data_IF_724913731379
#
_entry.id   IF_724913731379
#
_cell.length_a   1.000
_cell.length_b   1.000
_cell.length_c   1.000
_cell.angle_alpha   90.00
_cell.angle_beta   90.00
_cell.angle_gamma   90.00
#
_symmetry.space_group_name_H-M   'P 1'
#
loop_
_entity.id
_entity.type
_entity.pdbx_description
1 polymer ?
#
# COMPACT_ATOMS: atom_id res chain seq x y z
N UNK A 1 -72.93 14.37 -15.07
CA UNK A 1 -73.48 15.13 -15.40
C UNK A 1 -75.04 14.41 -16.45
N UNK A 2 -75.14 13.41 -16.50
CA UNK A 2 -76.16 12.59 -16.89
C UNK A 2 -77.46 12.43 -15.91
N UNK A 3 -76.73 12.02 -14.42
CA UNK A 3 -77.57 11.84 -13.65
C UNK A 3 -78.50 13.69 -13.18
N UNK A 4 -77.30 14.71 -13.17
CA UNK A 4 -77.82 15.80 -12.85
C UNK A 4 -78.91 16.50 -13.94
N UNK A 5 -78.89 16.02 -15.14
CA UNK A 5 -79.31 16.05 -16.37
C UNK A 5 -81.30 15.29 -16.10
N UNK A 6 -81.17 14.35 -15.03
CA UNK A 6 -82.29 13.89 -14.59
C UNK A 6 -83.47 14.90 -13.69
N UNK A 7 -82.68 15.99 -13.32
CA UNK A 7 -83.57 16.46 -11.97
C UNK A 7 -83.97 17.91 -13.18
N UNK A 8 -83.21 18.16 -14.18
CA UNK A 8 -84.23 19.50 -15.05
C UNK A 8 -85.45 19.31 -15.50
N UNK A 9 -85.45 17.95 -16.24
CA UNK A 9 -87.18 18.16 -16.34
C UNK A 9 -88.30 18.12 -15.12
N UNK A 10 -87.61 18.01 -13.73
CA UNK A 10 -88.48 18.18 -12.85
C UNK A 10 -88.27 19.47 -12.49
N UNK A 11 -87.32 19.85 -12.63
CA UNK A 11 -87.29 21.47 -12.62
C UNK A 11 -88.19 22.53 -13.02
N UNK A 12 -88.14 22.23 -14.19
CA UNK A 12 -89.01 22.78 -15.50
C UNK A 12 -90.46 22.56 -15.62
N UNK A 13 -90.82 21.06 -15.04
CA UNK A 13 -92.16 21.48 -14.89
C UNK A 13 -93.14 22.06 -13.88
N UNK A 14 -91.67 21.99 -12.15
CA UNK A 14 -92.31 22.68 -11.59
C UNK A 14 -92.35 24.24 -11.56
N UNK A 15 -91.13 24.71 -12.53
CA UNK A 15 -90.91 26.38 -12.98
C UNK A 15 -92.61 26.33 -13.74
N UNK A 16 -93.09 25.76 -14.81
CA UNK A 16 -94.01 25.90 -15.41
C UNK A 16 -95.06 26.07 -14.59
N UNK A 17 -95.29 24.82 -13.65
CA UNK A 17 -96.70 24.75 -12.42
C UNK A 17 -96.43 25.92 -11.92
N UNK A 18 -95.83 26.78 -11.40
CA UNK A 18 -95.24 28.06 -10.48
C UNK A 18 -95.81 28.47 -11.25
N UNK A 19 -95.56 28.75 -12.44
CA UNK A 19 -96.07 30.37 -13.67
C UNK A 19 -97.36 29.89 -13.72
N UNK A 20 -98.13 29.20 -13.49
CA UNK A 20 -99.75 29.15 -14.23
C UNK A 20 -100.21 29.41 -12.90
N UNK A 21 -99.67 29.48 -11.94
CA UNK A 21 -100.45 29.90 -10.58
C UNK A 21 -100.56 28.68 -9.41
N UNK A 22 -100.20 27.22 -10.31
CA UNK A 22 -100.45 26.24 -9.30
C UNK A 22 -99.10 25.40 -8.42
N UNK A 23 -99.27 26.65 -7.50
CA UNK A 23 -98.18 26.58 -6.49
C UNK A 23 -98.03 25.65 -5.51
N UNK A 24 -99.50 24.94 -5.64
CA UNK A 24 -99.27 23.91 -4.20
C UNK A 24 -98.68 22.19 -5.70
N UNK A 25 -99.43 22.26 -6.88
CA UNK A 25 -98.76 21.37 -7.80
C UNK A 25 -96.58 21.42 -8.17
N UNK A 26 -96.42 22.47 -7.88
CA UNK A 26 -94.83 22.95 -8.41
C UNK A 26 -94.11 22.64 -6.75
N UNK A 27 -94.91 22.89 -5.92
CA UNK A 27 -94.28 22.16 -4.48
C UNK A 27 -94.09 20.54 -4.65
N UNK A 28 -94.87 20.10 -5.29
CA UNK A 28 -95.18 18.38 -4.85
C UNK A 28 -93.67 17.69 -5.76
N UNK A 29 -93.62 18.88 -7.25
CA UNK A 29 -92.42 18.66 -7.71
C UNK A 29 -91.06 18.45 -7.58
N UNK A 30 -90.82 19.66 -6.38
CA UNK A 30 -89.55 19.62 -6.04
C UNK A 30 -89.23 19.16 -4.82
N UNK A 31 -90.31 19.12 -4.33
CA UNK A 31 -90.31 18.44 -2.71
C UNK A 31 -91.14 16.78 -2.77
N UNK A 32 -91.26 16.29 -4.01
CA UNK A 32 -91.97 15.34 -4.33
C UNK A 32 -90.79 13.45 -3.83
N UNK A 33 -91.38 12.74 -3.61
CA UNK A 33 -90.15 11.82 -3.87
C UNK A 33 -89.33 11.32 -4.96
N UNK A 34 -90.17 11.41 -5.56
CA UNK A 34 -89.14 11.16 -7.33
C UNK A 34 -87.55 12.08 -7.17
N UNK A 35 -87.93 13.61 -6.58
CA UNK A 35 -86.79 14.49 -6.57
C UNK A 35 -85.85 13.90 -5.83
N UNK A 36 -86.45 13.88 -4.24
CA UNK A 36 -85.96 13.62 -3.38
C UNK A 36 -84.74 12.24 -3.58
N UNK A 37 -85.89 11.22 -4.14
CA UNK A 37 -84.56 10.04 -4.75
C UNK A 37 -83.76 10.09 -5.62
N UNK A 38 -84.09 11.02 -6.81
CA UNK A 38 -82.83 11.07 -7.84
C UNK A 38 -81.51 12.13 -6.88
N UNK A 39 -82.16 13.43 -6.02
CA UNK A 39 -81.21 13.86 -5.16
C UNK A 39 -80.02 13.11 -4.19
N UNK A 40 -80.75 12.13 -3.66
CA UNK A 40 -79.98 11.30 -2.77
C UNK A 40 -79.39 10.34 -3.76
N UNK A 41 -79.61 9.54 -4.90
CA UNK A 41 -79.05 8.83 -5.90
C UNK A 41 -77.87 9.67 -6.36
N UNK A 42 -77.62 11.06 -6.40
CA UNK A 42 -76.97 11.59 -7.15
C UNK A 42 -75.71 12.00 -5.69
N UNK A 43 -76.06 12.48 -4.84
CA UNK A 43 -75.05 12.63 -3.63
C UNK A 43 -74.78 11.09 -2.95
N UNK A 44 -75.63 10.20 -3.34
CA UNK A 44 -74.61 9.18 -3.08
C UNK A 44 -73.07 8.36 -4.08
N UNK A 45 -73.70 8.72 -5.58
CA UNK A 45 -72.93 8.53 -6.45
C UNK A 45 -71.95 9.66 -6.20
N UNK A 46 -71.83 10.79 -5.82
CA UNK A 46 -70.66 11.73 -5.81
C UNK A 46 -69.96 11.06 -4.50
N UNK A 47 -70.65 11.00 -3.45
CA UNK A 47 -69.77 10.54 -2.06
C UNK A 47 -69.17 9.25 -2.71
N UNK A 48 -69.42 8.48 -3.36
CA UNK A 48 -68.54 7.26 -4.02
C UNK A 48 -67.66 7.70 -4.76
N UNK A 49 -67.47 8.40 -5.35
CA UNK A 49 -66.95 8.53 -6.45
C UNK A 49 -65.51 9.49 -5.73
N UNK A 50 -65.69 10.60 -4.71
CA UNK A 50 -64.89 11.28 -3.85
C UNK A 50 -64.14 10.40 -2.62
N UNK A 51 -64.90 8.54 -1.75
CA UNK A 51 -64.46 7.84 -1.38
C UNK A 51 -63.26 7.33 -2.62
N UNK A 52 -63.74 6.80 -3.38
CA UNK A 52 -62.84 6.12 -4.65
C UNK A 52 -61.59 6.76 -4.87
N UNK A 53 -61.71 8.27 -4.83
CA UNK A 53 -60.28 9.21 -5.58
C UNK A 53 -59.89 9.38 -4.07
N UNK A 54 -60.43 9.55 -3.16
CA UNK A 54 -59.47 9.49 -2.09
C UNK A 54 -58.80 8.14 -1.62
N UNK A 55 -59.33 7.14 -1.37
CA UNK A 55 -58.49 5.66 -1.28
C UNK A 55 -57.74 5.58 -2.45
N UNK A 56 -57.91 5.76 -3.78
CA UNK A 56 -56.66 5.62 -4.27
C UNK A 56 -55.54 6.90 -4.58
N UNK A 57 -55.79 7.80 -3.84
CA UNK A 57 -55.00 9.02 -4.21
C UNK A 57 -54.11 8.29 -2.73
N UNK A 58 -54.50 8.04 -1.60
CA UNK A 58 -54.05 7.46 -0.58
C UNK A 58 -53.21 6.06 -0.43
N UNK A 59 -53.59 5.02 -1.53
CA UNK A 59 -53.16 4.19 -1.83
C UNK A 59 -51.90 4.63 -2.70
N UNK A 60 -51.27 5.59 -3.57
CA UNK A 60 -50.99 6.11 -4.36
C UNK A 60 -49.71 6.71 -3.22
N UNK A 61 -49.98 7.21 -2.17
CA UNK A 61 -49.77 8.14 -1.14
C UNK A 61 -48.74 7.12 -0.89
N UNK A 62 -49.36 6.23 -0.34
CA UNK A 62 -48.38 4.64 0.70
C UNK A 62 -47.05 4.18 -0.19
N UNK A 63 -47.88 4.14 -1.75
CA UNK A 63 -46.56 3.60 -2.09
C UNK A 63 -45.44 4.31 -2.48
N UNK A 64 -45.46 5.60 -2.69
CA UNK A 64 -44.50 6.61 -2.56
C UNK A 64 -43.60 6.57 -1.90
N UNK A 65 -44.45 6.58 -0.61
CA UNK A 65 -43.31 6.41 0.74
C UNK A 65 -42.61 5.36 0.97
N UNK A 66 -43.30 4.12 0.25
CA UNK A 66 -42.84 2.96 0.50
C UNK A 66 -41.10 2.85 -0.33
N UNK A 67 -41.85 3.61 -1.71
CA UNK A 67 -40.17 4.03 -2.51
C UNK A 67 -39.48 4.60 -2.00
N UNK A 68 -39.80 6.00 -1.24
CA UNK A 68 -38.75 6.69 -1.39
C UNK A 68 -37.93 6.19 0.46
N UNK A 69 -38.69 5.28 0.78
CA UNK A 69 -38.03 4.76 2.36
C UNK A 69 -37.17 3.67 1.80
N UNK A 70 -37.52 2.59 0.88
CA UNK A 70 -36.41 1.88 0.09
C UNK A 70 -34.97 2.20 -0.69
N UNK A 71 -35.17 3.26 -1.06
CA UNK A 71 -34.57 4.20 -1.80
C UNK A 71 -33.58 4.97 -0.91
N UNK A 72 -34.13 5.09 0.04
CA UNK A 72 -33.59 5.67 1.44
C UNK A 72 -32.42 4.88 1.99
N UNK A 73 -32.84 3.61 2.33
CA UNK A 73 -32.64 2.40 2.86
C UNK A 73 -31.15 1.84 1.55
N UNK A 74 -31.58 1.87 0.51
CA UNK A 74 -30.42 0.95 -0.79
C UNK A 74 -29.43 2.41 -0.28
N UNK A 75 -29.34 4.12 -0.27
CA UNK A 75 -28.51 4.96 -0.39
C UNK A 75 -27.78 4.54 0.80
N UNK A 76 -27.93 4.47 1.95
CA UNK A 76 -27.61 4.26 3.27
C UNK A 76 -26.64 2.79 2.98
N UNK A 77 -27.28 2.23 2.73
CA UNK A 77 -26.44 0.51 2.34
C UNK A 77 -25.12 1.15 1.97
N UNK A 78 -25.42 1.43 0.68
CA UNK A 78 -24.10 1.90 -0.26
C UNK A 78 -23.08 2.92 0.47
N UNK A 79 -23.67 3.52 1.37
CA UNK A 79 -22.90 4.47 1.54
C UNK A 79 -22.09 3.93 2.77
N UNK A 80 -22.51 3.10 3.62
CA UNK A 80 -22.13 2.25 4.61
C UNK A 80 -21.01 1.41 4.02
N UNK A 81 -21.24 1.06 2.76
CA UNK A 81 -20.62 -0.35 2.00
C UNK A 81 -18.82 0.61 1.71
N UNK A 82 -19.09 1.65 0.75
CA UNK A 82 -18.21 2.48 0.30
C UNK A 82 -17.28 3.11 1.41
N UNK A 83 -17.90 3.36 2.44
CA UNK A 83 -16.97 3.91 3.95
C UNK A 83 -16.22 2.57 4.10
N UNK A 84 -16.40 1.91 4.52
CA UNK A 84 -16.05 0.25 5.22
C UNK A 84 -14.66 0.24 3.89
N UNK A 85 -15.55 0.11 2.49
CA UNK A 85 -13.82 0.17 1.47
C UNK A 85 -12.75 0.59 1.65
N UNK A 86 -13.19 2.01 1.78
CA UNK A 86 -12.02 2.93 2.12
C UNK A 86 -11.50 3.47 3.08
N UNK A 87 -12.07 2.60 4.32
CA UNK A 87 -11.18 2.21 5.82
C UNK A 87 -10.35 1.50 5.48
N UNK A 88 -11.20 -0.61 4.87
CA UNK A 88 -10.19 -1.35 4.44
C UNK A 88 -8.89 -0.51 3.59
N UNK A 89 -8.82 -0.32 2.58
CA UNK A 89 -8.41 0.45 1.38
C UNK A 89 -6.93 1.12 2.11
N UNK A 90 -7.51 1.88 2.81
CA UNK A 90 -6.54 2.61 4.07
C UNK A 90 -5.65 1.98 4.89
N UNK A 91 -6.20 0.89 5.39
CA UNK A 91 -5.40 0.02 6.60
C UNK A 91 -4.63 -0.59 5.55
N UNK A 92 -4.93 -1.35 4.70
CA UNK A 92 -4.06 -2.12 4.28
C UNK A 92 -3.09 -1.30 3.24
N UNK A 93 -3.04 -0.32 2.83
CA UNK A 93 -1.93 0.60 2.11
C UNK A 93 -1.15 0.98 3.11
N UNK A 94 -1.51 1.29 4.73
CA UNK A 94 -0.84 1.97 5.52
C UNK A 94 0.13 0.47 6.61
N UNK A 95 -0.17 -0.53 6.38
CA UNK A 95 0.47 -1.65 6.74
C UNK A 95 1.31 -2.30 5.81
N UNK A 96 1.18 -2.78 4.50
CA UNK A 96 1.69 -2.94 3.68
C UNK A 96 2.76 -2.41 3.22
N UNK A 97 2.44 -1.25 2.71
CA UNK A 97 3.31 0.14 2.02
C UNK A 97 4.23 0.64 3.22
N UNK A 98 3.49 1.49 3.69
CA UNK A 98 3.76 2.30 4.28
C UNK A 98 4.54 2.07 5.43
N UNK A 99 4.55 1.47 6.51
CA UNK A 99 5.15 0.47 7.78
C UNK A 99 6.40 0.27 7.48
N UNK A 100 6.32 -0.76 6.48
CA UNK A 100 7.72 -1.69 5.41
C UNK A 100 8.44 -0.49 4.78
N UNK A 101 8.13 0.76 4.04
CA UNK A 101 8.75 1.43 3.36
C UNK A 101 9.63 2.03 4.72
N UNK A 102 9.10 2.38 5.77
CA UNK A 102 9.65 3.37 6.74
C UNK A 102 10.33 2.65 7.59
N UNK A 103 10.54 1.16 7.81
CA UNK A 103 11.37 0.36 8.11
C UNK A 103 12.80 -0.37 7.30
N UNK A 104 12.48 -0.19 5.94
CA UNK A 104 13.88 -0.01 4.92
C UNK A 104 14.36 1.16 4.66
N UNK A 105 13.51 2.74 4.94
CA UNK A 105 14.34 3.72 5.59
C UNK A 105 14.99 3.42 6.10
N UNK A 106 14.69 3.38 7.35
CA UNK A 106 15.40 3.33 9.23
C UNK A 106 16.64 2.41 8.76
N UNK A 107 16.65 1.22 8.17
CA UNK A 107 17.90 0.36 8.11
C UNK A 107 18.87 0.74 6.65
N UNK A 108 18.35 1.89 6.04
CA UNK A 108 19.15 2.11 5.18
C UNK A 108 20.45 3.05 6.36
N UNK A 109 19.37 3.95 6.58
CA UNK A 109 19.97 4.73 7.92
C UNK A 109 21.47 4.02 8.84
N UNK A 110 20.63 2.97 8.96
CA UNK A 110 21.52 2.44 9.97
C UNK A 110 22.90 1.28 8.78
N UNK A 111 22.94 0.95 7.92
CA UNK A 111 23.63 1.05 7.02
C UNK A 111 24.91 2.11 6.47
N UNK A 112 23.92 3.07 6.13
CA UNK A 112 24.52 4.48 5.76
C UNK A 112 25.59 5.25 7.21
N UNK A 113 25.34 4.18 8.09
CA UNK A 113 26.73 4.79 9.46
C UNK A 113 27.53 3.48 9.45
N UNK A 114 27.62 2.25 8.64
CA UNK A 114 28.58 1.49 8.39
C UNK A 114 27.74 0.06 9.27
N UNK A 115 26.76 0.30 9.85
CA UNK A 115 26.65 -0.91 10.67
C UNK A 115 25.93 -1.91 9.45
N UNK A 116 26.50 -3.11 9.43
CA UNK A 116 25.88 -4.23 8.43
C UNK A 116 25.57 -5.32 8.96
N UNK A 117 25.94 -5.13 10.19
CA UNK A 117 25.28 -6.71 11.20
C UNK A 117 24.13 -6.42 11.72
N UNK A 118 23.47 -5.74 11.18
CA UNK A 118 21.70 -5.73 11.30
C UNK A 118 20.78 -6.16 10.16
N UNK A 119 19.85 -6.89 10.16
CA UNK A 119 19.46 -7.24 9.24
C UNK A 119 17.42 -6.83 9.57
N UNK A 120 17.01 -6.47 8.62
CA UNK A 120 15.50 -6.03 8.21
C UNK A 120 14.75 -7.34 8.45
N UNK A 121 13.65 -7.28 9.80
CA UNK A 121 12.23 -8.09 9.39
C UNK A 121 11.45 -7.82 9.05
N UNK A 122 11.45 -7.82 7.81
CA UNK A 122 10.40 -7.95 6.69
C UNK A 122 10.22 -9.37 5.82
N UNK A 123 9.10 -9.74 4.80
CA UNK A 123 9.14 -10.98 4.29
C UNK A 123 10.20 -10.27 3.15
N UNK A 124 10.21 -11.34 2.61
CA UNK A 124 11.03 -11.29 0.98
C UNK A 124 10.16 -12.49 0.02
N UNK A 125 9.37 -11.16 -0.12
CA UNK A 125 8.41 -11.95 -1.32
C UNK A 125 8.41 -11.27 -2.31
N UNK A 126 7.41 -11.59 -3.23
CA UNK A 126 7.51 -10.84 -5.25
C UNK A 126 6.65 -9.78 -4.69
N UNK A 127 6.54 -8.93 -4.04
CA UNK A 127 5.81 -8.00 -4.07
C UNK A 127 6.70 -6.58 -3.61
N UNK A 128 6.43 -5.75 -4.46
CA UNK A 128 6.96 -4.10 -5.05
C UNK A 128 8.19 -4.40 -3.51
N UNK A 129 7.37 -4.27 -2.26
CA UNK A 129 8.43 -3.71 -0.87
C UNK A 129 9.30 -5.59 -0.63
N UNK A 130 9.21 -6.64 -0.93
CA UNK A 130 9.61 -7.52 -0.96
C UNK A 130 10.91 -7.94 -1.30
N UNK A 131 10.15 -6.99 -2.94
CA UNK A 131 11.77 -7.05 -3.59
C UNK A 131 12.98 -5.75 -3.04
N UNK A 132 12.22 -4.96 -2.10
CA UNK A 132 13.32 -3.93 -1.97
C UNK A 132 14.14 -4.49 -0.83
N UNK A 133 13.29 -5.36 0.30
CA UNK A 133 13.74 -5.89 1.04
C UNK A 133 14.94 -7.21 0.53
N UNK A 134 14.78 -7.73 -0.30
CA UNK A 134 15.65 -8.84 -0.99
C UNK A 134 16.58 -8.43 -1.42
N UNK A 135 16.47 -6.80 -1.95
CA UNK A 135 18.04 -6.23 -2.47
C UNK A 135 18.27 -5.50 -1.28
N UNK A 136 18.04 -4.98 -0.39
CA UNK A 136 18.61 -4.60 0.74
C UNK A 136 19.24 -5.62 1.65
N UNK A 137 19.27 -6.83 1.80
CA UNK A 137 19.45 -7.86 2.56
C UNK A 137 20.93 -8.11 1.55
N UNK A 138 20.62 -8.47 0.37
CA UNK A 138 21.58 -8.82 -0.57
C UNK A 138 22.78 -7.65 -0.83
N UNK A 139 22.71 -6.73 -0.80
CA UNK A 139 23.82 -5.58 -0.42
C UNK A 139 24.27 -5.65 1.31
N UNK A 140 23.46 -5.65 2.19
CA UNK A 140 24.14 -6.17 3.60
C UNK A 140 24.87 -7.06 3.74
N UNK A 141 24.65 -8.12 3.41
CA UNK A 141 24.87 -10.33 2.86
C UNK A 141 26.69 -9.39 2.22
N UNK A 142 26.47 -9.26 1.17
CA UNK A 142 27.72 -8.62 0.38
C UNK A 142 28.77 -7.59 0.93
N UNK A 143 28.37 -6.85 1.73
CA UNK A 143 29.47 -5.77 2.38
C UNK A 143 29.49 -6.22 3.86
N UNK A 144 29.26 -7.14 4.10
CA UNK A 144 29.28 -7.76 5.52
C UNK A 144 30.50 -8.83 5.07
N UNK A 145 30.61 -9.46 4.37
CA UNK A 145 31.68 -10.42 3.72
C UNK A 145 32.64 -9.64 3.26
N UNK A 146 32.41 -8.67 2.34
CA UNK A 146 33.77 -8.03 1.58
C UNK A 146 34.60 -7.26 3.07
N UNK A 147 33.53 -6.70 4.17
CA UNK A 147 34.14 -5.82 4.90
C UNK A 147 35.00 -6.88 6.19
N UNK A 148 34.77 -8.03 6.22
CA UNK A 148 34.90 -9.03 7.11
C UNK A 148 36.51 -9.84 6.74
N UNK A 149 36.25 -10.03 5.51
CA UNK A 149 37.14 -10.41 4.20
C UNK A 149 38.91 -9.78 4.47
N UNK A 150 38.80 -8.19 3.73
CA UNK A 150 39.35 -7.02 4.16
C UNK A 150 39.76 -7.07 5.55
N UNK A 151 39.31 -6.82 6.46
CA UNK A 151 39.40 -7.04 7.94
C UNK A 151 40.41 -8.15 8.40
N UNK A 152 40.05 -9.26 8.19
CA UNK A 152 41.03 -10.47 7.92
C UNK A 152 42.32 -10.57 7.71
N UNK A 153 42.21 -10.02 6.35
CA UNK A 153 43.48 -10.34 5.01
C UNK A 153 44.75 -9.01 5.58
N UNK A 154 43.87 -7.93 6.61
CA UNK A 154 44.84 -6.76 6.58
C UNK A 154 45.48 -6.69 7.99
N UNK A 155 44.71 -7.60 8.73
CA UNK A 155 44.90 -8.42 10.29
C UNK A 155 46.02 -8.87 9.92
N UNK A 156 45.65 -10.26 9.05
CA UNK A 156 46.75 -11.14 9.10
C UNK A 156 48.14 -10.63 8.82
N UNK A 157 47.87 -9.43 7.23
CA UNK A 157 49.43 -8.55 7.29
C UNK A 157 50.04 -7.62 8.10
N UNK A 158 48.89 -7.10 9.04
CA UNK A 158 49.70 -6.80 10.13
C UNK A 158 50.44 -8.10 11.35
N UNK A 159 50.29 -9.15 11.51
CA UNK A 159 50.85 -9.63 11.79
C UNK A 159 52.05 -10.54 10.92
N UNK A 160 52.68 -10.02 9.91
CA UNK A 160 53.54 -10.68 8.96
C UNK A 160 53.14 -11.63 8.30
N UNK A 161 52.00 -12.22 8.24
CA UNK A 161 51.50 -13.27 7.01
C UNK A 161 50.88 -12.70 5.89
N UNK A 162 51.38 -12.82 5.06
CA UNK A 162 51.54 -12.27 3.43
C UNK A 162 51.30 -13.86 2.68
N UNK A 163 50.59 -14.95 3.40
CA UNK A 163 49.81 -15.84 2.39
C UNK A 163 48.60 -15.67 2.50
N UNK A 164 48.18 -15.05 2.90
CA UNK A 164 46.79 -14.52 2.53
C UNK A 164 46.32 -14.49 1.15
N UNK A 165 44.89 -14.67 1.02
CA UNK A 165 44.71 -14.29 -0.75
C UNK A 165 42.70 -13.99 -0.60
N UNK A 166 42.72 -12.92 -1.16
CA UNK A 166 41.11 -12.54 -1.10
C UNK A 166 40.29 -13.93 -1.89
N UNK A 167 39.25 -14.13 -1.12
CA UNK A 167 38.91 -15.57 -1.88
C UNK A 167 37.02 -15.24 -2.29
N UNK A 168 36.39 -13.69 -1.63
CA UNK A 168 35.31 -13.80 -1.33
C UNK A 168 34.65 -12.63 -2.84
N UNK A 169 33.96 -13.37 -3.45
CA UNK A 169 33.51 -12.44 -4.39
C UNK A 169 32.87 -11.14 -4.87
N UNK A 170 33.83 -10.22 -5.08
CA UNK A 170 33.42 -8.67 -5.55
C UNK A 170 32.60 -8.07 -6.29
N UNK A 171 31.69 -7.48 -6.52
CA UNK A 171 31.43 -7.14 -7.79
C UNK A 171 31.03 -5.51 -7.73
N UNK A 172 30.92 -5.08 -9.11
CA UNK A 172 31.09 -3.73 -9.48
C UNK A 172 32.53 -3.27 -9.40
N UNK A 173 32.00 -2.09 -8.24
CA UNK A 173 33.61 -1.09 -8.09
C UNK A 173 34.42 -1.73 -7.32
N UNK A 174 33.85 -2.72 -6.37
CA UNK A 174 34.31 -3.15 -5.38
C UNK A 174 35.53 -3.90 -6.09
N UNK A 175 35.52 -4.74 -7.00
CA UNK A 175 36.66 -5.66 -7.41
C UNK A 175 37.76 -4.71 -7.79
N UNK A 176 38.23 -3.25 -7.53
CA UNK A 176 39.61 -2.57 -7.60
C UNK A 176 39.83 -2.55 -6.30
N UNK A 177 39.10 -3.00 -5.40
CA UNK A 177 39.46 -3.13 -4.02
C UNK A 177 40.58 -4.57 -3.73
N UNK A 178 39.72 -5.72 -4.49
CA UNK A 178 40.23 -6.69 -4.02
C UNK A 178 41.54 -6.72 -5.25
N UNK A 179 41.58 -6.06 -6.42
CA UNK A 179 42.81 -5.86 -7.40
C UNK A 179 44.25 -5.23 -6.20
N UNK A 180 43.74 -4.05 -6.05
CA UNK A 180 44.68 -3.60 -4.88
C UNK A 180 45.35 -4.56 -3.55
N UNK A 181 44.14 -5.07 -3.21
CA UNK A 181 44.83 -6.06 -1.74
C UNK A 181 45.69 -7.04 -2.51
N UNK A 182 45.68 -7.91 -3.75
CA UNK A 182 46.36 -8.93 -4.65
C UNK A 182 47.52 -8.23 -4.56
N UNK A 183 47.55 -6.53 -5.28
CA UNK A 183 48.84 -6.51 -5.56
C UNK A 183 49.59 -6.13 -4.76
N UNK A 184 49.18 -5.37 -3.66
CA UNK A 184 49.87 -4.81 -2.40
C UNK A 184 50.22 -5.90 -1.77
N UNK A 185 49.87 -7.39 -1.68
CA UNK A 185 50.09 -8.58 -1.12
C UNK A 185 51.27 -9.21 -1.79
N UNK A 186 51.39 -9.42 -3.24
CA UNK A 186 52.38 -9.76 -4.38
C UNK A 186 53.34 -8.66 -3.91
N UNK A 187 53.59 -7.47 -3.76
CA UNK A 187 55.02 -6.46 -3.78
C UNK A 187 55.53 -6.56 -2.56
N UNK A 188 54.60 -6.78 -1.54
CA UNK A 188 55.06 -7.07 -0.04
C UNK A 188 56.18 -8.55 0.07
N UNK A 189 55.20 -9.57 -0.58
CA UNK A 189 56.00 -11.25 -0.61
C UNK A 189 57.39 -10.80 -1.39
N UNK A 190 57.20 -10.63 -2.57
CA UNK A 190 58.06 -9.71 -3.43
C UNK A 190 59.51 -8.98 -2.57
N UNK A 191 59.25 -7.91 -1.38
CA UNK A 191 60.28 -7.07 -1.29
C UNK A 191 60.64 -8.11 0.07
N UNK A 192 60.05 -8.96 1.08
CA UNK A 192 60.19 -9.64 1.39
C UNK A 192 61.31 -10.70 1.46
N UNK A 193 60.89 -11.57 0.15
CA UNK A 193 62.22 -12.13 -0.61
C UNK A 193 63.29 -11.98 -0.95
N UNK A 194 63.21 -10.51 -1.68
CA UNK A 194 64.13 -9.64 -1.53
C UNK A 194 65.21 -9.33 -0.40
N UNK A 195 64.54 -8.73 0.90
CA UNK A 195 65.18 -9.19 2.04
C UNK A 195 66.08 -10.03 1.99
N UNK A 196 65.47 -11.31 2.38
CA UNK A 196 65.50 -12.36 2.69
C UNK A 196 67.21 -13.01 1.72
N UNK A 197 67.01 -12.61 0.68
CA UNK A 197 67.98 -12.89 -0.62
C UNK A 197 69.22 -11.26 -0.12
N UNK A 198 69.00 -10.78 0.32
CA UNK A 198 70.10 -9.91 0.64
C UNK A 198 70.67 -9.82 2.09
N UNK A 199 69.58 -10.23 3.04
CA UNK A 199 70.29 -11.02 4.23
C UNK A 199 71.35 -12.15 4.23
N UNK A 200 70.97 -13.25 3.08
CA UNK A 200 71.78 -14.01 3.10
C UNK A 200 73.18 -13.58 2.74
N UNK A 201 73.22 -12.88 1.74
CA UNK A 201 74.34 -12.41 0.88
C UNK A 201 75.18 -11.65 1.72
N UNK A 202 74.88 -11.11 2.86
CA UNK A 202 75.21 -10.22 3.90
C UNK A 202 75.72 -11.19 4.73
N UNK A 203 75.52 -12.51 5.12
CA UNK A 203 75.81 -13.16 6.00
C UNK A 203 77.29 -14.22 5.17
N UNK A 204 76.77 -14.78 4.60
CA UNK A 204 77.74 -15.57 3.31
C UNK A 204 79.04 -14.06 3.29
N UNK A 205 78.78 -12.68 2.77
CA UNK A 205 80.01 -12.27 2.59
C UNK A 205 80.65 -11.90 4.82
N UNK A 206 80.39 -12.11 5.17
CA UNK A 206 80.76 -12.04 6.46
C UNK A 206 81.71 -13.47 6.80
N UNK A 207 80.74 -14.08 6.96
CA UNK A 207 81.32 -15.48 7.36
C UNK A 207 82.98 -15.60 6.05
N UNK A 208 82.72 -15.13 4.71
CA UNK A 208 83.98 -15.03 3.98
C UNK A 208 85.30 -13.71 4.23
N UNK A 209 84.40 -12.81 4.89
CA UNK A 209 85.21 -11.59 5.96
C UNK A 209 85.89 -12.22 6.72
N UNK A 210 85.28 -13.38 7.79
CA UNK A 210 85.81 -13.85 8.76
C UNK A 210 86.85 -14.66 8.43
N UNK A 211 86.65 -15.70 7.42
CA UNK A 211 87.93 -16.53 7.04
C UNK A 211 88.75 -15.58 6.49
N UNK A 212 88.61 -14.78 5.49
CA UNK A 212 89.67 -14.00 5.07
C UNK A 212 90.98 -13.41 6.30
N UNK A 213 90.47 -12.44 7.26
CA UNK A 213 90.70 -12.11 8.59
C UNK A 213 91.44 -12.87 9.15
N UNK A 214 91.16 -14.63 9.25
CA UNK A 214 91.62 -15.16 10.22
C UNK A 214 92.85 -15.84 9.28
N UNK A 215 92.76 -15.92 7.86
CA UNK A 215 94.18 -15.99 7.16
C UNK A 215 95.39 -15.15 6.74
N UNK A 216 94.54 -13.63 7.30
CA UNK A 216 95.58 -12.73 7.50
C UNK A 216 96.46 -12.97 8.73
N UNK A 217 95.06 -13.08 9.78
CA UNK A 217 96.23 -13.43 11.06
C UNK A 217 97.30 -14.20 11.03
N UNK A 218 96.78 -15.27 10.62
CA UNK A 218 97.64 -16.47 10.32
C UNK A 218 99.24 -16.15 9.62
N UNK A 219 99.19 -15.70 8.65
CA UNK A 219 100.18 -15.23 7.49
C UNK A 219 100.95 -14.30 8.18
N UNK A 220 100.46 -13.21 9.46
CA UNK A 220 101.31 -12.25 9.94
C UNK A 220 102.17 -12.71 11.26
N UNK A 221 101.42 -13.81 11.73
CA UNK A 221 102.20 -14.82 12.95
C UNK A 221 103.35 -15.58 12.53
N UNK A 222 103.10 -16.06 10.99
CA UNK A 222 103.97 -16.94 10.59
C UNK A 222 105.18 -16.13 9.62
N UNK A 223 105.68 -14.60 9.36
CA UNK A 223 106.38 -14.62 8.72
C UNK A 223 107.75 -14.14 9.97
N UNK A 224 108.92 -14.61 9.36
CA UNK A 224 109.70 -14.97 9.97
C UNK A 224 110.10 -13.37 10.56
N UNK A 225 110.58 -12.38 11.64
CA UNK A 225 111.52 -11.32 11.83
C UNK A 225 112.79 -11.25 11.49
#
# INVERSE_FOLDING_TARGET
AEMSNGLVPLEEEAMDKAGSGDTQAAISYVFGEEYESTVQEITATTDNCINDIQARMAQKQNTLNLIMITTMVIFILCFLTIARKIVTTLTFAKQELLIPIVKVSEQMKVLAQGHFDSRLDLPEDDSEVGIMVQAVHFMNDNFTKMITEISEILGQMGQGNYRVEPTEEYVGDFVQIKDSMVKIIADMKKTLSTIQVSAQEIDGGSEQLAQAATAVSYTHLTLPT
#
